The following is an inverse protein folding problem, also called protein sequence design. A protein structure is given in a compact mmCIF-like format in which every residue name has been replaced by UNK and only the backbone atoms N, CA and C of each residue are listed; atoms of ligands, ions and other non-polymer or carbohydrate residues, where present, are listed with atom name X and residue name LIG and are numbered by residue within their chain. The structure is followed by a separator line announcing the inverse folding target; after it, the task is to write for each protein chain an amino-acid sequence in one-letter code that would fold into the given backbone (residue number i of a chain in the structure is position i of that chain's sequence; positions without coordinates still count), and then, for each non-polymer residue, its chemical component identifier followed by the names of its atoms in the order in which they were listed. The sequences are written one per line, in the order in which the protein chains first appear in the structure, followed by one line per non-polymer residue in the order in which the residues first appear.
data_IF_154902282486
#
_entry.id   IF_154902282486
#
_cell.length_a   1.000
_cell.length_b   1.000
_cell.length_c   1.000
_cell.angle_alpha   90.00
_cell.angle_beta   90.00
_cell.angle_gamma   90.00
#
_symmetry.space_group_name_H-M   'P 1'
#
loop_
_entity.id
_entity.type
_entity.pdbx_description
1 polymer ?
#
# COMPACT_ATOMS: atom_id res chain seq x y z
N UNK A 1 -11.44 4.96 33.47
CA UNK A 1 -10.81 5.70 32.15
C UNK A 1 -11.62 6.58 31.47
N UNK A 2 -11.33 7.38 30.54
CA UNK A 2 -12.49 8.40 29.66
C UNK A 2 -13.07 7.52 28.27
N UNK A 3 -14.16 6.73 29.07
CA UNK A 3 -14.63 6.35 27.27
C UNK A 3 -16.15 7.08 27.22
N UNK A 4 -16.75 6.56 25.44
CA UNK A 4 -17.58 6.86 24.92
C UNK A 4 -18.76 6.00 25.86
N UNK A 5 -19.76 6.54 25.78
CA UNK A 5 -21.37 5.78 25.82
C UNK A 5 -21.73 4.41 25.09
N UNK A 6 -21.74 3.46 24.92
CA UNK A 6 -22.01 2.25 24.51
C UNK A 6 -22.42 2.66 23.36
N UNK A 7 -22.41 2.49 21.99
CA UNK A 7 -23.66 2.49 20.98
C UNK A 7 -24.70 1.86 21.18
N UNK A 8 -25.70 2.88 20.92
CA UNK A 8 -27.41 2.03 20.96
C UNK A 8 -27.46 0.71 19.77
N UNK A 9 -28.58 0.07 19.65
CA UNK A 9 -28.31 -1.53 18.99
C UNK A 9 -28.74 -0.80 17.29
N UNK A 10 -29.20 0.57 17.33
CA UNK A 10 -29.41 1.13 16.25
C UNK A 10 -28.16 2.09 15.35
N UNK A 11 -27.35 1.66 16.38
CA UNK A 11 -25.71 1.96 15.47
C UNK A 11 -24.74 1.36 15.82
N UNK A 12 -25.26 0.36 16.37
CA UNK A 12 -24.54 -1.11 16.41
C UNK A 12 -24.71 -2.19 14.50
N UNK A 13 -23.24 -2.38 14.13
CA UNK A 13 -23.68 -3.23 13.30
C UNK A 13 -24.11 -4.77 13.67
N UNK A 14 -25.48 -5.06 13.44
CA UNK A 14 -25.63 -6.61 13.48
C UNK A 14 -24.66 -7.32 13.19
N UNK A 15 -24.44 -8.44 14.34
CA UNK A 15 -23.63 -9.59 14.07
C UNK A 15 -24.14 -10.63 13.22
N UNK A 16 -23.63 -10.87 12.27
CA UNK A 16 -24.49 -12.04 11.44
C UNK A 16 -24.21 -13.70 11.16
N UNK A 17 -23.46 -14.09 12.50
CA UNK A 17 -23.14 -15.12 12.76
C UNK A 17 -23.14 -15.08 15.05
N UNK A 18 -24.05 -15.67 15.27
CA UNK A 18 -24.37 -15.42 17.22
C UNK A 18 -22.97 -16.26 17.70
N UNK A 19 -22.53 -15.44 18.01
CA UNK A 19 -21.06 -16.38 18.74
C UNK A 19 -19.82 -15.98 18.21
N UNK A 20 -19.55 -14.86 17.15
CA UNK A 20 -18.27 -14.90 16.36
C UNK A 20 -18.16 -13.06 16.34
N UNK A 21 -17.29 -12.43 16.39
CA UNK A 21 -16.80 -11.38 15.64
C UNK A 21 -17.07 -10.92 14.38
N UNK A 22 -17.82 -11.62 14.08
CA UNK A 22 -17.96 -11.82 12.50
C UNK A 22 -19.59 -10.59 12.42
N UNK A 23 -19.31 -9.42 12.33
CA UNK A 23 -20.48 -8.13 11.60
C UNK A 23 -20.49 -7.84 10.25
N UNK A 24 -21.45 -7.26 9.82
CA UNK A 24 -21.73 -7.03 9.05
C UNK A 24 -20.80 -6.22 8.27
N UNK A 25 -19.56 -5.30 8.74
CA UNK A 25 -18.51 -4.90 8.24
C UNK A 25 -17.70 -5.68 7.28
N UNK A 26 -17.90 -7.21 7.36
CA UNK A 26 -16.73 -7.89 6.39
C UNK A 26 -17.64 -8.53 5.18
N UNK A 27 -18.49 -8.55 4.72
CA UNK A 27 -19.66 -8.37 3.48
C UNK A 27 -19.94 -6.97 3.15
N UNK A 28 -19.39 -6.30 4.09
CA UNK A 28 -19.46 -4.70 3.34
C UNK A 28 -17.75 -4.38 2.59
N UNK A 29 -17.22 -4.94 3.66
CA UNK A 29 -16.00 -4.59 2.73
C UNK A 29 -15.23 -5.55 1.47
N UNK A 30 -15.79 -6.85 1.82
CA UNK A 30 -16.09 -7.70 0.62
C UNK A 30 -16.45 -6.87 -1.19
N UNK A 31 -18.19 -6.55 -0.74
CA UNK A 31 -18.11 -5.79 -1.49
C UNK A 31 -17.34 -4.47 -2.39
N UNK A 32 -16.69 -3.46 -1.24
CA UNK A 32 -16.31 -2.38 -1.91
C UNK A 32 -14.85 -2.92 -2.03
N UNK A 33 -14.46 -3.96 -2.03
CA UNK A 33 -13.21 -4.13 -2.69
C UNK A 33 -13.27 -4.75 -4.02
N UNK A 34 -14.65 -5.55 -4.36
CA UNK A 34 -14.84 -6.21 -5.60
C UNK A 34 -15.12 -4.89 -6.50
N UNK A 35 -16.46 -3.79 -5.74
CA UNK A 35 -16.56 -2.25 -6.48
C UNK A 35 -15.13 -1.87 -7.29
N UNK A 36 -14.35 -1.56 -6.31
CA UNK A 36 -12.95 -1.07 -6.55
C UNK A 36 -12.39 -2.04 -7.28
N UNK A 37 -12.45 -3.28 -7.58
CA UNK A 37 -11.53 -4.02 -8.29
C UNK A 37 -12.55 -3.64 -9.81
N UNK A 38 -13.89 -3.39 -10.57
CA UNK A 38 -14.27 -3.25 -11.30
C UNK A 38 -14.20 -2.17 -11.61
N UNK A 39 -13.97 -0.73 -10.70
CA UNK A 39 -13.90 0.53 -11.27
C UNK A 39 -12.52 0.21 -11.78
N UNK A 40 -11.50 -0.45 -10.53
CA UNK A 40 -9.64 -0.18 -11.72
C UNK A 40 -9.94 -0.84 -13.12
N UNK A 41 -10.33 -2.23 -12.93
CA UNK A 41 -10.06 -2.64 -14.08
C UNK A 41 -10.94 -2.00 -15.77
N UNK A 42 -12.49 -1.90 -15.46
CA UNK A 42 -13.55 -1.36 -16.48
C UNK A 42 -13.83 -0.20 -16.58
N UNK A 43 -13.19 0.92 -15.74
CA UNK A 43 -13.69 2.37 -15.99
C UNK A 43 -12.59 3.36 -16.13
N UNK A 44 -12.97 4.44 -16.99
CA UNK A 44 -11.93 5.53 -17.12
C UNK A 44 -11.57 5.85 -16.41
N UNK A 45 -11.76 6.04 -15.21
CA UNK A 45 -11.32 6.82 -13.77
C UNK A 45 -10.52 5.76 -13.49
N UNK A 46 -10.47 4.74 -13.71
CA UNK A 46 -9.04 3.47 -13.49
C UNK A 46 -7.88 3.22 -14.34
N UNK A 47 -8.67 3.81 -15.05
CA UNK A 47 -6.97 3.65 -16.57
C UNK A 47 -6.61 5.07 -15.82
N UNK A 48 -7.05 6.09 -16.20
CA UNK A 48 -6.81 7.64 -15.52
C UNK A 48 -5.81 7.62 -14.69
N UNK A 49 -6.01 7.00 -14.02
CA UNK A 49 -5.53 6.95 -12.58
C UNK A 49 -4.00 5.90 -12.77
N UNK A 50 -4.08 5.20 -13.52
CA UNK A 50 -2.73 4.29 -13.41
C UNK A 50 -2.32 5.18 -14.85
N UNK A 51 -2.49 5.93 -15.81
CA UNK A 51 -1.67 6.45 -16.36
C UNK A 51 -1.32 7.71 -16.07
N UNK A 52 -1.64 8.57 -15.19
CA UNK A 52 -1.10 9.54 -14.31
C UNK A 52 -0.29 8.91 -13.47
N UNK A 53 -0.42 7.68 -13.04
CA UNK A 53 0.71 7.14 -11.92
C UNK A 53 2.03 6.83 -12.50
N UNK A 54 1.88 6.22 -13.92
CA UNK A 54 3.00 5.45 -14.37
C UNK A 54 4.00 6.71 -15.28
N UNK A 55 3.07 7.81 -15.96
CA UNK A 55 3.79 8.62 -16.67
C UNK A 55 2.88 9.63 -16.58
N UNK A 56 3.09 10.92 -15.54
CA UNK A 56 2.31 12.00 -15.63
C UNK A 56 2.43 12.80 -16.54
N UNK A 57 4.04 13.12 -17.80
CA UNK A 57 4.01 13.64 -18.59
C UNK A 57 2.92 13.25 -19.78
N UNK A 58 2.95 11.94 -20.33
CA UNK A 58 1.87 11.31 -20.63
C UNK A 58 0.31 11.38 -20.77
N UNK A 59 -0.22 11.23 -19.69
CA UNK A 59 -1.15 11.55 -19.00
C UNK A 59 -1.63 12.90 -19.45
N UNK A 60 -0.69 14.03 -19.59
CA UNK A 60 -0.78 15.81 -19.88
C UNK A 60 -1.64 15.05 -21.50
N UNK A 61 -0.43 14.71 -21.63
CA UNK A 61 -0.62 14.62 -23.84
C UNK A 61 -1.88 13.79 -23.83
N UNK A 62 -2.33 12.68 -23.10
CA UNK A 62 -3.80 12.21 -23.29
C UNK A 62 -4.50 12.96 -23.04
N UNK A 63 -4.39 14.21 -22.40
CA UNK A 63 -5.88 15.25 -22.08
C UNK A 63 -6.31 14.81 -20.64
N UNK A 64 -5.44 13.80 -19.55
CA UNK A 64 -5.62 13.91 -18.18
C UNK A 64 -5.45 14.82 -17.60
N UNK A 65 -6.01 16.03 -16.36
CA UNK A 65 -5.61 16.75 -15.97
C UNK A 65 -5.01 16.22 -14.34
N UNK A 66 -3.87 15.53 -14.33
CA UNK A 66 -3.11 15.00 -13.04
C UNK A 66 -3.42 15.59 -11.78
N UNK A 67 -3.67 16.76 -11.88
CA UNK A 67 -4.20 17.33 -10.57
C UNK A 67 -5.49 16.86 -9.71
N UNK A 68 -6.52 17.02 -11.16
CA UNK A 68 -7.47 16.08 -10.99
C UNK A 68 -8.01 14.68 -10.38
N UNK A 69 -7.40 13.77 -11.10
CA UNK A 69 -6.82 12.99 -10.55
C UNK A 69 -6.58 12.61 -9.38
N UNK A 70 -5.38 13.48 -8.74
CA UNK A 70 -4.68 12.86 -7.31
C UNK A 70 -5.88 13.43 -6.62
N UNK A 71 -6.48 14.72 -6.75
CA UNK A 71 -7.57 15.16 -5.69
C UNK A 71 -8.92 14.08 -5.54
N UNK A 72 -9.00 13.63 -6.44
CA UNK A 72 -10.09 12.43 -6.81
C UNK A 72 -10.34 11.16 -5.30
N UNK A 73 -8.31 11.00 -6.32
CA UNK A 73 -8.30 9.36 -5.22
C UNK A 73 -7.27 9.72 -4.04
N UNK A 74 -7.17 10.72 -3.87
CA UNK A 74 -7.54 11.72 -2.55
C UNK A 74 -8.93 11.56 -1.19
N UNK A 75 -9.61 12.16 -1.85
CA UNK A 75 -10.99 12.22 -1.74
C UNK A 75 -11.40 10.32 -1.54
N UNK A 76 -11.50 9.61 -2.33
CA UNK A 76 -11.89 8.42 -2.00
C UNK A 76 -11.46 7.53 -1.96
N UNK A 77 -9.72 7.80 -1.42
CA UNK A 77 -9.10 7.13 -0.25
C UNK A 77 -9.30 7.33 1.17
N UNK A 78 -9.85 8.63 1.50
CA UNK A 78 -9.85 8.90 2.71
C UNK A 78 -11.50 8.78 3.12
N UNK A 79 -12.52 8.73 2.00
CA UNK A 79 -13.91 8.28 2.21
C UNK A 79 -13.67 6.87 2.82
N UNK A 80 -12.81 5.57 1.89
CA UNK A 80 -13.19 4.70 2.03
C UNK A 80 -12.02 4.05 3.61
N UNK A 81 -11.27 4.90 4.09
CA UNK A 81 -10.87 5.06 5.47
C UNK A 81 -10.92 5.59 6.42
N UNK A 82 -12.29 6.05 6.57
CA UNK A 82 -13.50 6.70 7.10
C UNK A 82 -14.53 5.27 7.29
N UNK A 83 -14.94 5.11 5.86
CA UNK A 83 -15.81 3.89 6.26
C UNK A 83 -14.98 2.93 6.85
N UNK A 84 -13.87 2.19 6.81
CA UNK A 84 -13.27 1.12 7.34
C UNK A 84 -13.24 1.71 9.12
N UNK A 85 -13.15 2.80 9.35
CA UNK A 85 -13.04 3.29 10.92
C UNK A 85 -14.58 3.06 11.44
N UNK A 86 -15.39 3.49 10.61
CA UNK A 86 -16.99 3.21 11.46
C UNK A 86 -16.75 1.91 11.26
N UNK A 87 -17.19 1.06 10.52
CA UNK A 87 -17.02 0.08 10.73
C UNK A 87 -16.78 -1.09 11.70
N UNK A 88 -15.10 -0.88 12.04
CA UNK A 88 -14.45 -1.10 13.41
C UNK A 88 -15.08 -0.50 14.54
N UNK A 89 -15.42 0.64 14.76
CA UNK A 89 -16.16 1.25 15.91
C UNK A 89 -17.10 0.85 16.37
N UNK A 90 -18.10 0.97 15.37
CA UNK A 90 -19.81 0.11 15.11
C UNK A 90 -19.75 -1.55 15.61
N UNK A 91 -18.79 -1.60 14.51
CA UNK A 91 -18.73 -3.44 15.00
C UNK A 91 -18.20 -4.41 16.16
N UNK A 92 -17.02 -4.63 16.43
CA UNK A 92 -16.67 -4.93 17.78
C UNK A 92 -16.16 -4.42 19.11
N UNK A 93 -15.64 -3.03 18.52
CA UNK A 93 -15.41 -2.10 19.29
C UNK A 93 -16.61 -1.98 20.46
N UNK A 94 -17.91 -1.24 19.75
CA UNK A 94 -19.40 -1.02 20.04
C UNK A 94 -19.35 0.47 21.03
N UNK A 95 -18.19 1.64 21.32
CA UNK A 95 -17.59 2.56 21.62
C UNK A 95 -16.32 2.83 21.43
N UNK A 96 -15.82 4.43 21.25
CA UNK A 96 -14.58 4.63 21.60
C UNK A 96 -13.85 4.56 22.88
N UNK A 97 -13.23 3.67 22.78
CA UNK A 97 -11.84 3.45 23.67
C UNK A 97 -10.66 3.33 24.00
N UNK A 98 -9.94 4.18 24.71
CA UNK A 98 -8.62 4.84 24.46
C UNK A 98 -7.47 3.93 23.91
N UNK A 99 -8.05 2.39 24.02
CA UNK A 99 -7.42 1.13 23.30
C UNK A 99 -7.73 1.28 21.55
N UNK A 100 -8.64 2.38 21.01
CA UNK A 100 -8.60 1.26 19.68
C UNK A 100 -7.98 1.41 19.10
N UNK A 101 -7.78 0.45 18.20
CA UNK A 101 -6.60 0.18 16.96
C UNK A 101 -6.16 1.45 16.23
N UNK A 102 -4.73 1.67 16.47
CA UNK A 102 -4.38 2.61 15.37
C UNK A 102 -3.36 2.00 14.66
N UNK A 103 -2.98 0.62 14.98
CA UNK A 103 -1.69 0.61 13.97
C UNK A 103 -2.17 -0.21 12.76
N UNK A 104 -3.51 -1.01 12.41
CA UNK A 104 -4.44 -0.74 11.19
C UNK A 104 -3.64 -0.45 9.77
N UNK A 105 -3.55 1.15 10.02
CA UNK A 105 -2.99 1.99 9.06
C UNK A 105 -1.40 1.47 8.13
N UNK A 106 -0.46 1.18 9.58
CA UNK A 106 0.69 0.41 9.65
C UNK A 106 0.64 -1.18 8.72
N UNK A 107 -0.25 -1.94 9.16
CA UNK A 107 -0.41 -3.06 8.82
C UNK A 107 -0.91 -2.99 7.31
N UNK A 108 -1.57 -1.83 7.08
CA UNK A 108 -2.55 -1.82 5.68
C UNK A 108 -1.38 -1.74 4.66
N UNK A 109 -0.34 -1.12 4.90
CA UNK A 109 1.16 -0.81 4.05
C UNK A 109 1.51 -2.41 3.74
N UNK A 110 2.36 -3.10 4.68
CA UNK A 110 1.97 -4.70 3.87
C UNK A 110 0.97 -5.52 3.20
N UNK A 111 0.02 -5.17 3.54
CA UNK A 111 -1.41 -6.21 2.98
C UNK A 111 -1.13 -5.40 1.49
N UNK A 112 -1.26 -4.00 1.32
CA UNK A 112 -0.96 -3.16 -0.05
C UNK A 112 0.33 -4.28 -1.00
N UNK A 113 1.04 -4.25 -0.62
CA UNK A 113 2.57 -4.42 -1.12
C UNK A 113 1.99 -6.18 -1.49
N UNK A 114 2.14 -7.14 -0.40
CA UNK A 114 1.46 -8.30 -0.75
C UNK A 114 0.50 -8.52 -1.54
N UNK A 115 -0.41 -8.16 -1.38
CA UNK A 115 -1.52 -8.03 -2.81
C UNK A 115 -1.13 -7.32 -4.32
N UNK A 116 0.28 -6.70 -4.02
CA UNK A 116 0.79 -5.89 -5.73
C UNK A 116 -0.15 -4.96 -5.99
N UNK A 117 -0.62 -4.30 -4.82
CA UNK A 117 -1.18 -3.16 -5.63
C UNK A 117 -2.47 -3.39 -6.45
N UNK A 118 -3.33 -4.41 -6.30
CA UNK A 118 -4.15 -4.90 -7.02
C UNK A 118 -5.42 -5.22 -5.72
N UNK A 119 -6.50 -4.36 -6.12
CA UNK A 119 -7.97 -4.57 -4.97
C UNK A 119 -8.41 -6.57 -4.46
N UNK A 120 -8.11 -7.14 -5.59
CA UNK A 120 -8.50 -8.53 -5.03
C UNK A 120 -7.47 -9.60 -4.87
N UNK A 121 -6.13 -8.86 -5.23
CA UNK A 121 -4.79 -9.50 -4.13
C UNK A 121 -4.50 -8.98 -2.75
N UNK A 122 -5.30 -7.73 -2.36
CA UNK A 122 -5.71 -7.15 -1.10
C UNK A 122 -6.45 -8.43 -0.20
N UNK A 123 -7.44 -8.62 -1.16
CA UNK A 123 -8.22 -9.41 0.19
C UNK A 123 -7.74 -10.75 0.36
N UNK A 124 -6.63 -11.52 -0.45
CA UNK A 124 -5.95 -12.24 0.02
C UNK A 124 -4.89 -12.26 0.93
N UNK A 125 -4.23 -11.58 0.52
CA UNK A 125 -3.39 -10.80 1.06
C UNK A 125 -3.54 -10.39 2.35
N UNK A 126 -4.80 -9.71 2.71
CA UNK A 126 -5.22 -9.46 4.24
C UNK A 126 -5.58 -10.62 4.90
N UNK A 127 -6.51 -11.14 4.38
CA UNK A 127 -6.35 -12.84 4.84
C UNK A 127 -5.47 -13.56 5.53
N UNK A 128 -4.31 -13.93 4.53
CA UNK A 128 -3.25 -13.86 5.06
C UNK A 128 -2.22 -13.30 6.24
N UNK A 129 -2.92 -12.16 6.21
CA UNK A 129 -2.43 -10.71 7.62
C UNK A 129 -2.73 -11.00 8.77
N UNK A 130 -3.82 -11.45 8.58
CA UNK A 130 -5.00 -11.87 9.71
C UNK A 130 -4.70 -13.20 10.37
N UNK A 131 -4.12 -14.33 9.63
CA UNK A 131 -4.30 -15.37 10.37
C UNK A 131 -2.75 -15.57 10.96
N UNK A 132 -2.01 -14.21 10.21
CA UNK A 132 -0.43 -13.96 11.11
C UNK A 132 -0.60 -13.47 12.40
N UNK A 133 -1.32 -12.75 12.28
CA UNK A 133 -1.55 -11.52 13.49
C UNK A 133 -1.94 -12.52 14.62
N UNK A 134 -3.56 -12.93 14.36
CA UNK A 134 -4.54 -13.91 15.55
C UNK A 134 -3.21 -14.80 15.65
N UNK A 135 -2.91 -15.33 15.25
CA UNK A 135 -1.67 -16.31 15.58
C UNK A 135 -0.73 -16.31 16.21
N UNK A 136 -0.23 -15.03 15.41
CA UNK A 136 0.75 -14.34 16.72
C UNK A 136 0.25 -14.00 18.52
N UNK A 137 -1.07 -13.60 18.46
CA UNK A 137 -1.67 -13.29 19.68
C UNK A 137 -1.78 -14.63 20.19
N UNK A 138 -2.14 -15.58 19.68
CA UNK A 138 -2.19 -16.92 20.43
C UNK A 138 -1.08 -17.73 20.60
N UNK A 139 -0.06 -16.92 20.26
CA UNK A 139 1.41 -17.74 20.19
C UNK A 139 2.03 -16.53 21.69
N UNK A 140 1.59 -15.48 21.38
CA UNK A 140 1.59 -14.76 22.68
C UNK A 140 1.24 -15.12 24.06
N UNK A 141 0.28 -15.28 24.23
CA UNK A 141 -0.52 -15.63 24.81
C UNK A 141 -0.57 -17.37 25.50
N UNK A 142 -0.43 -18.03 24.71
CA UNK A 142 0.26 -19.83 24.71
C UNK A 142 1.30 -19.85 25.66
N UNK A 143 2.33 -19.57 24.73
CA UNK A 143 3.90 -19.57 25.33
C UNK A 143 4.79 -18.24 25.54
N UNK A 144 4.31 -16.90 25.66
CA UNK A 144 4.24 -16.16 26.71
C UNK A 144 5.02 -15.30 26.21
N UNK A 145 5.17 -15.11 24.62
CA UNK A 145 5.85 -14.19 23.74
C UNK A 145 5.98 -12.95 24.12
N UNK A 146 7.28 -12.10 23.92
CA UNK A 146 6.86 -10.71 23.84
C UNK A 146 5.76 -9.86 22.82
N UNK A 147 4.98 -9.62 22.89
CA UNK A 147 4.15 -8.35 22.05
C UNK A 147 4.89 -7.82 20.63
N UNK A 148 6.49 -7.69 21.10
CA UNK A 148 6.90 -7.53 20.32
C UNK A 148 7.30 -8.47 18.87
N UNK A 149 7.25 -9.52 19.39
CA UNK A 149 7.93 -10.34 18.68
C UNK A 149 6.77 -10.84 17.42
N UNK A 150 5.67 -10.37 17.50
CA UNK A 150 4.23 -10.45 16.40
C UNK A 150 4.40 -9.21 15.86
N UNK A 151 5.33 -7.96 15.99
CA UNK A 151 5.33 -6.77 15.07
C UNK A 151 6.30 -6.87 14.54
N UNK A 152 7.55 -7.53 14.81
CA UNK A 152 9.01 -7.81 13.83
C UNK A 152 8.93 -8.98 12.90
N UNK A 153 7.49 -9.99 13.16
CA UNK A 153 7.41 -10.85 12.38
C UNK A 153 6.71 -10.22 11.17
N UNK A 154 5.68 -9.19 11.12
CA UNK A 154 5.07 -8.56 10.10
C UNK A 154 6.12 -7.24 9.56
N UNK A 155 6.58 -6.75 10.26
CA UNK A 155 7.86 -6.11 9.58
C UNK A 155 8.98 -6.83 8.53
N UNK A 156 9.66 -7.88 9.26
CA UNK A 156 10.40 -8.96 8.36
C UNK A 156 9.68 -9.66 7.21
N UNK A 157 8.41 -9.74 7.42
CA UNK A 157 7.40 -10.60 5.91
C UNK A 157 7.59 -9.47 4.94
N UNK A 158 7.03 -8.07 5.45
CA UNK A 158 7.30 -6.57 4.55
C UNK A 158 8.82 -7.00 4.15
N UNK A 159 9.58 -6.52 4.80
CA UNK A 159 11.13 -6.47 4.47
C UNK A 159 11.38 -7.69 3.35
N UNK A 160 11.32 -8.69 3.39
CA UNK A 160 11.87 -9.81 2.88
C UNK A 160 10.75 -9.76 1.44
N UNK A 161 9.90 -9.70 1.10
CA UNK A 161 9.02 -8.92 0.02
C UNK A 161 9.47 -8.01 -0.68
N UNK A 162 9.79 -6.85 -0.12
CA UNK A 162 10.39 -5.66 -0.91
C UNK A 162 11.71 -6.05 -1.10
N UNK A 163 12.80 -6.77 -0.47
CA UNK A 163 13.90 -7.12 -0.90
C UNK A 163 13.59 -7.95 -2.45
N UNK A 164 12.66 -9.39 -2.04
CA UNK A 164 12.66 -9.90 -3.13
C UNK A 164 11.69 -9.29 -4.23
N UNK A 165 11.22 -8.31 -4.45
CA UNK A 165 11.01 -7.39 -5.38
C UNK A 165 12.06 -6.79 -6.15
N UNK A 166 12.76 -6.51 -5.06
CA UNK A 166 14.00 -5.46 -5.70
C UNK A 166 14.85 -6.49 -6.51
N UNK A 167 15.41 -7.07 -6.03
CA UNK A 167 16.26 -8.30 -6.25
C UNK A 167 15.60 -9.30 -7.80
N UNK A 168 14.41 -9.25 -7.67
CA UNK A 168 13.60 -9.77 -9.36
C UNK A 168 13.89 -8.95 -10.04
N UNK A 169 13.33 -7.00 -9.93
CA UNK A 169 13.58 -5.92 -10.70
C UNK A 169 15.02 -5.87 -11.26
N UNK A 170 16.03 -6.14 -10.55
CA UNK A 170 17.03 -5.25 -10.54
C UNK A 170 18.08 -6.43 -10.22
N UNK A 171 18.72 -6.76 -11.70
CA UNK A 171 19.79 -7.27 -11.71
C UNK A 171 21.12 -7.20 -11.20
N UNK A 172 21.55 -7.34 -10.28
CA UNK A 172 22.84 -7.22 -9.92
C UNK A 172 23.93 -7.40 -10.64
N UNK A 173 24.20 -6.28 -11.62
CA UNK A 173 25.84 -6.33 -12.50
C UNK A 173 26.69 -5.59 -11.79
N UNK A 174 27.77 -6.78 -11.45
CA UNK A 174 29.12 -6.37 -10.80
C UNK A 174 29.79 -5.58 -12.44
N UNK A 175 29.46 -3.91 -11.94
CA UNK A 175 30.57 -3.22 -12.76
C UNK A 175 32.06 -3.78 -12.42
N UNK A 176 32.71 -4.72 -12.74
CA UNK A 176 33.86 -4.56 -12.74
C UNK A 176 34.67 -3.34 -13.13
N UNK A 177 35.62 -2.99 -12.81
CA UNK A 177 36.12 -1.41 -13.66
C UNK A 177 36.91 -1.88 -14.42
N UNK A 178 36.60 -1.66 -15.40
CA UNK A 178 36.53 -1.50 -16.73
C UNK A 178 37.86 -0.17 -16.93
N UNK A 179 38.96 -0.21 -17.65
CA UNK A 179 39.81 1.32 -17.16
C UNK A 179 39.28 2.15 -17.73
N UNK A 180 39.06 3.60 -16.89
CA UNK A 180 38.67 4.66 -17.15
C UNK A 180 39.46 5.03 -18.55
N UNK A 181 38.08 5.57 -19.65
CA UNK A 181 39.08 6.07 -20.97
C UNK A 181 39.46 7.19 -20.60
N UNK A 182 40.99 6.75 -21.28
CA UNK A 182 41.65 8.47 -21.15
C UNK A 182 41.43 9.43 -21.64
N UNK A 183 40.97 10.52 -20.99
CA UNK A 183 40.37 11.51 -21.49
C UNK A 183 41.36 11.99 -22.60
N UNK A 184 40.36 12.18 -23.50
CA UNK A 184 41.55 13.01 -24.64
C UNK A 184 41.53 14.23 -24.74
N UNK A 185 43.17 14.36 -23.98
CA UNK A 185 43.73 15.55 -23.48
C UNK A 185 44.15 15.94 -24.69
N UNK A 186 43.56 17.20 -25.31
CA UNK A 186 45.04 17.80 -25.80
C UNK A 186 45.22 18.40 -27.51
N UNK A 187 45.07 17.17 -28.16
CA UNK A 187 45.64 17.04 -29.46
C UNK A 187 44.42 17.26 -30.60
N UNK A 188 43.03 17.13 -30.24
CA UNK A 188 41.99 17.66 -30.96
C UNK A 188 41.54 19.14 -30.96
N UNK A 189 42.04 20.08 -30.04
CA UNK A 189 41.72 21.24 -29.97
C UNK A 189 42.88 22.01 -30.45
N UNK A 190 44.09 21.51 -30.51
CA UNK A 190 45.41 21.93 -31.51
C UNK A 190 45.66 21.59 -33.14
N UNK A 191 44.51 20.76 -33.59
CA UNK A 191 44.45 20.42 -35.10
C UNK A 191 43.26 21.33 -35.46
N UNK A 192 42.58 21.70 -34.46
CA UNK A 192 41.35 22.76 -35.05
C UNK A 192 41.60 24.28 -34.71
N UNK A 193 42.71 24.73 -34.19
CA UNK A 193 42.99 25.52 -34.08
C UNK A 193 44.16 25.71 -34.96
N UNK A 194 45.31 25.13 -35.55
CA UNK A 194 46.37 24.29 -36.35
C UNK A 194 45.60 25.24 -37.87
N UNK A 195 44.22 24.55 -38.41
CA UNK A 195 43.45 24.70 -39.58
C UNK A 195 42.58 25.83 -39.63
N UNK A 196 42.45 26.93 -38.60
CA UNK A 196 41.81 28.38 -39.00
C UNK A 196 43.23 29.41 -38.95
N UNK A 197 44.18 28.70 -38.90
CA UNK A 197 45.07 30.12 -38.82
C UNK A 197 45.92 29.97 -40.98
N UNK A 198 45.30 28.89 -41.81
CA UNK A 198 45.81 28.78 -42.88
C UNK A 198 44.99 28.94 -43.72
N UNK A 199 43.66 30.03 -43.59
CA UNK A 199 43.34 31.03 -44.59
C UNK A 199 43.27 31.82 -44.93
#
# INVERSE_FOLDING_TARGET
FPQTPLFTRDQSLPTIIPGTVVHLGVPIAFAVAIILALIMAKSVFGFQVRVVGAAPDAARYGGFRANRTVWMVMLLSGGLAGLAGILEAAGPFRQMVPGFPADYGFTAIIVAFLGRLNPLGVIFAGIVLAITFVGGEISQTTIGLPNAATGLFQAMMLFFLLASDVLIRYRLVRVTGGPIPAAKTGDEVANVAAGEAGE
#
